data_IF_722481228795
#
_entry.id   IF_722481228795
#
_cell.length_a   1.000
_cell.length_b   1.000
_cell.length_c   1.000
_cell.angle_alpha   90.00
_cell.angle_beta   90.00
_cell.angle_gamma   90.00
#
_symmetry.space_group_name_H-M   'P 1'
#
loop_
_entity.id
_entity.type
_entity.pdbx_description
1 polymer ?
#
# COMPACT_ATOMS: atom_id res chain seq x y z
N UNK A 1 6.42 3.43 3.16
CA UNK A 1 7.94 3.35 3.25
C UNK A 1 8.47 4.59 4.87
N UNK A 2 9.51 4.15 5.44
CA UNK A 2 9.33 5.00 6.77
C UNK A 2 10.51 6.42 6.23
N UNK A 3 11.09 6.30 5.20
CA UNK A 3 11.88 7.47 4.38
C UNK A 3 11.32 7.93 3.30
N UNK A 4 12.14 9.09 3.01
CA UNK A 4 11.95 9.19 1.46
C UNK A 4 11.61 8.29 0.58
N UNK A 5 10.40 8.33 -0.46
CA UNK A 5 10.14 7.21 -1.88
C UNK A 5 10.68 7.65 -2.59
N UNK A 6 11.69 7.04 -3.74
CA UNK A 6 11.95 7.09 -4.67
C UNK A 6 11.24 5.78 -5.94
N UNK A 7 11.79 6.34 -7.17
CA UNK A 7 11.25 5.88 -8.30
C UNK A 7 10.73 4.47 -7.72
N UNK A 8 11.92 3.31 -7.82
CA UNK A 8 12.59 2.01 -6.97
C UNK A 8 10.73 1.83 -6.30
N UNK A 9 10.52 2.40 -5.64
CA UNK A 9 8.76 2.60 -4.45
C UNK A 9 7.83 2.27 -5.36
N UNK A 10 7.80 2.96 -6.33
CA UNK A 10 6.97 3.63 -7.46
C UNK A 10 6.65 2.18 -8.09
N UNK A 11 7.59 1.53 -8.62
CA UNK A 11 8.35 0.35 -9.45
C UNK A 11 7.43 -0.61 -8.76
N UNK A 12 7.77 -0.75 -7.65
CA UNK A 12 7.40 -1.92 -6.63
C UNK A 12 5.84 -1.89 -6.72
N UNK A 13 5.18 -1.12 -6.35
CA UNK A 13 3.83 -0.61 -6.12
C UNK A 13 3.31 -0.95 -7.06
N UNK A 14 3.80 -0.09 -8.59
CA UNK A 14 3.07 -1.52 -9.84
C UNK A 14 3.26 -2.35 -10.15
N UNK A 15 4.29 -3.13 -9.84
CA UNK A 15 4.23 -4.73 -10.02
C UNK A 15 3.35 -5.51 -9.19
N UNK A 16 3.05 -4.82 -7.75
CA UNK A 16 2.14 -5.40 -7.20
C UNK A 16 0.62 -5.17 -7.43
N UNK A 17 0.29 -4.06 -8.01
CA UNK A 17 -0.80 -3.41 -8.76
C UNK A 17 -1.14 -4.84 -9.88
N UNK A 18 -0.06 -4.89 -10.85
CA UNK A 18 -0.33 -5.90 -12.24
C UNK A 18 -0.83 -7.11 -11.61
N UNK A 19 -0.17 -7.36 -10.67
CA UNK A 19 -0.33 -8.98 -10.10
C UNK A 19 -1.60 -9.09 -9.61
N UNK A 20 -2.17 -7.99 -8.69
CA UNK A 20 -3.41 -8.15 -8.60
C UNK A 20 -4.27 -7.84 -8.99
N UNK A 21 -4.44 -7.32 -10.46
CA UNK A 21 -5.22 -6.84 -11.31
C UNK A 21 -5.15 -8.16 -12.51
N UNK A 22 -4.68 -9.11 -12.47
CA UNK A 22 -4.43 -10.36 -12.89
C UNK A 22 -5.99 -10.87 -12.44
N UNK A 23 -6.63 -11.28 -13.58
CA UNK A 23 -7.96 -12.21 -14.05
C UNK A 23 -8.23 -13.75 -13.85
N UNK A 24 -6.93 -14.29 -13.71
CA UNK A 24 -6.87 -15.43 -14.13
C UNK A 24 -6.47 -16.17 -13.16
N UNK A 25 -7.44 -16.36 -12.51
CA UNK A 25 -8.28 -16.85 -11.24
C UNK A 25 -9.13 -17.96 -11.43
N UNK A 26 -8.87 -19.76 -11.37
CA UNK A 26 -9.89 -20.45 -11.67
C UNK A 26 -11.19 -19.94 -10.36
N UNK A 27 -10.79 -20.00 -9.19
CA UNK A 27 -11.38 -19.75 -7.92
C UNK A 27 -12.60 -18.10 -8.15
N UNK A 28 -11.89 -17.27 -8.69
CA UNK A 28 -12.74 -16.63 -9.21
C UNK A 28 -13.92 -16.70 -10.35
N UNK A 29 -13.50 -17.27 -10.78
CA UNK A 29 -14.17 -18.17 -12.16
C UNK A 29 -15.63 -18.35 -11.65
N UNK A 30 -15.40 -19.71 -11.08
CA UNK A 30 -16.19 -20.62 -10.29
C UNK A 30 -17.35 -19.89 -9.27
N UNK A 31 -16.72 -18.59 -8.70
CA UNK A 31 -17.45 -17.77 -7.72
C UNK A 31 -18.74 -16.93 -8.61
N UNK A 32 -18.10 -17.20 -9.73
CA UNK A 32 -19.25 -15.87 -10.94
C UNK A 32 -19.22 -14.35 -10.18
N UNK A 33 -18.04 -14.18 -9.45
CA UNK A 33 -17.30 -12.91 -8.78
C UNK A 33 -16.37 -11.59 -9.98
N UNK A 34 -16.56 -10.87 -9.99
CA UNK A 34 -15.86 -9.90 -10.66
C UNK A 34 -14.96 -9.18 -10.08
N UNK A 35 -14.09 -9.09 -10.16
CA UNK A 35 -12.65 -8.44 -9.59
C UNK A 35 -13.22 -6.97 -9.14
N UNK A 36 -12.67 -6.77 -8.26
CA UNK A 36 -13.29 -5.16 -7.89
C UNK A 36 -11.74 -4.14 -8.25
N UNK A 37 -11.90 -2.88 -8.39
CA UNK A 37 -11.12 -2.44 -9.13
C UNK A 37 -9.94 -2.00 -7.43
N UNK A 38 -8.46 -2.73 -8.16
CA UNK A 38 -7.72 -2.50 -7.23
C UNK A 38 -6.95 -1.21 -7.01
N UNK A 39 -6.44 -0.21 -5.71
CA UNK A 39 -6.03 1.30 -5.97
C UNK A 39 -4.72 0.89 -5.23
N UNK A 40 -3.72 1.73 -5.56
CA UNK A 40 -2.26 1.81 -5.12
C UNK A 40 -2.22 3.26 -4.14
N UNK A 41 -1.61 2.62 -2.91
CA UNK A 41 -1.56 3.95 -1.99
C UNK A 41 -0.12 3.82 -1.56
N UNK A 42 0.65 4.73 -1.96
CA UNK A 42 2.22 4.81 -1.83
C UNK A 42 2.10 5.71 -0.52
N UNK A 43 2.41 5.26 1.01
CA UNK A 43 2.56 5.81 2.40
C UNK A 43 4.18 6.00 2.56
N UNK A 44 4.31 7.18 2.31
CA UNK A 44 5.69 7.78 2.83
C UNK A 44 5.98 9.25 3.00
N UNK A 45 6.84 9.98 4.41
CA UNK A 45 7.02 10.89 4.57
C UNK A 45 7.08 11.95 3.51
N UNK A 46 7.43 11.50 2.87
CA UNK A 46 7.56 12.53 1.21
C UNK A 46 8.60 11.67 -0.14
N UNK A 47 7.85 12.56 -1.38
CA UNK A 47 8.56 11.37 -2.17
C UNK A 47 9.55 12.24 -3.04
N UNK A 48 10.12 12.08 -4.16
CA UNK A 48 11.27 12.17 -5.03
C UNK A 48 10.78 13.11 -6.27
N UNK A 49 11.24 14.04 -6.73
CA UNK A 49 10.23 14.81 -7.77
C UNK A 49 10.02 13.67 -8.97
N UNK A 50 10.96 12.80 -9.41
CA UNK A 50 11.09 11.95 -10.44
C UNK A 50 9.47 11.09 -10.06
N UNK A 51 9.60 10.78 -8.55
CA UNK A 51 8.47 9.46 -8.33
C UNK A 51 7.38 10.27 -7.83
N UNK A 52 7.52 11.55 -8.06
CA UNK A 52 5.84 11.62 -7.67
C UNK A 52 5.42 12.04 -9.34
N UNK A 53 6.06 12.54 -10.30
CA UNK A 53 5.75 12.50 -11.67
C UNK A 53 5.37 10.97 -11.98
N UNK A 54 6.37 9.46 -11.91
CA UNK A 54 5.48 8.52 -12.37
C UNK A 54 4.20 7.89 -11.14
N UNK A 55 4.03 8.53 -10.18
CA UNK A 55 3.07 8.26 -9.70
C UNK A 55 1.54 8.79 -9.90
N UNK A 56 1.70 9.64 -10.46
CA UNK A 56 0.77 10.69 -11.02
C UNK A 56 0.44 10.12 -12.33
N UNK A 57 1.52 9.78 -13.11
CA UNK A 57 1.07 8.75 -14.34
C UNK A 57 0.65 7.54 -14.51
N UNK A 58 0.81 6.92 -13.31
CA UNK A 58 0.22 5.67 -13.05
C UNK A 58 -0.92 5.79 -12.41
N UNK A 59 -1.73 6.29 -12.07
CA UNK A 59 -2.73 7.22 -11.07
C UNK A 59 -2.78 6.36 -10.13
N UNK A 60 -1.68 6.10 -9.01
CA UNK A 60 -1.66 6.15 -8.10
C UNK A 60 -1.65 7.00 -6.53
N UNK A 61 -2.39 6.33 -5.44
CA UNK A 61 -2.59 7.38 -4.90
C UNK A 61 -1.10 7.56 -3.75
N UNK A 62 -0.87 8.85 -3.19
CA UNK A 62 -0.03 8.93 -2.57
C UNK A 62 -0.29 9.88 -1.04
N UNK A 63 -0.14 9.36 0.40
CA UNK A 63 -0.21 9.84 1.53
C UNK A 63 1.09 10.25 2.63
N UNK A 64 1.24 11.35 2.60
CA UNK A 64 2.43 11.78 3.59
C UNK A 64 2.43 11.38 4.58
N UNK A 65 2.99 10.34 5.58
CA UNK A 65 2.90 10.03 6.75
C UNK A 65 3.99 9.70 7.69
N UNK A 66 4.35 10.39 8.58
CA UNK A 66 5.92 10.56 9.57
C UNK A 66 6.21 9.17 9.77
N UNK A 67 6.70 8.42 9.82
CA UNK A 67 7.21 7.03 10.90
C UNK A 67 6.37 7.50 12.36
N UNK A 68 6.39 6.56 13.04
CA UNK A 68 5.79 7.00 14.61
C UNK A 68 7.05 6.36 15.17
N UNK A 69 7.80 7.72 15.96
CA UNK A 69 9.04 7.37 16.87
C UNK A 69 9.07 6.33 18.19
N UNK A 70 8.45 6.29 18.52
CA UNK A 70 7.98 4.84 19.41
C UNK A 70 7.08 4.07 19.28
N UNK A 71 7.21 2.70 19.55
CA UNK A 71 6.16 1.69 19.10
C UNK A 71 5.42 2.16 21.07
N UNK A 72 3.78 2.88 19.99
CA UNK A 72 2.97 2.82 21.41
C UNK A 72 3.18 1.37 21.71
N UNK A 73 3.75 0.59 23.06
CA UNK A 73 3.34 -0.88 23.52
C UNK A 73 1.74 -0.16 24.00
N UNK A 74 0.73 -0.78 23.58
CA UNK A 74 -0.05 -0.74 24.30
C UNK A 74 -0.04 -1.24 25.31
N UNK A 75 -0.87 -0.31 26.48
CA UNK A 75 -0.84 -1.18 27.87
C UNK A 75 -0.73 -2.15 27.69
N UNK A 76 -0.27 -3.63 28.58
CA UNK A 76 -1.01 -4.81 28.77
C UNK A 76 -1.88 -4.38 29.54
N UNK A 77 -3.26 -4.32 29.10
CA UNK A 77 -4.47 -4.51 29.81
C UNK A 77 -4.41 -6.03 30.21
N UNK A 78 -3.81 -6.53 31.30
CA UNK A 78 -4.20 -7.78 32.06
C UNK A 78 -5.07 -7.64 32.40
N UNK A 79 -6.58 -8.14 32.03
CA UNK A 79 -7.48 -8.34 32.46
C UNK A 79 -7.79 -8.95 33.89
N UNK A 80 -6.87 -8.09 34.59
CA UNK A 80 -6.93 -8.75 36.04
C UNK A 80 -8.14 -8.61 37.01
N UNK A 81 -9.39 -9.17 36.87
CA UNK A 81 -10.60 -9.37 37.47
C UNK A 81 -11.08 -10.17 37.39
N UNK A 82 -11.02 -11.20 37.91
CA UNK A 82 -12.09 -12.46 38.82
C UNK A 82 -12.63 -13.40 38.05
#
# INVERSE_FOLDING_TARGET
KARKAEVNAVKQLKRYLTYFEDDDNDYLKECLVQKKKIRGLLVAPSLGEDAKELIEKEGIEFVAVNPPKELKRDKKVTLDAF
#
